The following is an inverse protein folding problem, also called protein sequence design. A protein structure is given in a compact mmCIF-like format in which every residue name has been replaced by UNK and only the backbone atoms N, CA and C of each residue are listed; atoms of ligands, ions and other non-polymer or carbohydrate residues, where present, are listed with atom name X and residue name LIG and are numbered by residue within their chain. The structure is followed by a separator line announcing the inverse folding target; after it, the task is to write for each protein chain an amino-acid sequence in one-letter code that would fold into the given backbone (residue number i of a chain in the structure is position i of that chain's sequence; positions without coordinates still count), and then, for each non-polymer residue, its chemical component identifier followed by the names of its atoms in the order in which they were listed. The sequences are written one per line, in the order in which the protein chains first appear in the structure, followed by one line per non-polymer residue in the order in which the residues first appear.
data_IF_833221271987
#
_entry.id   IF_833221271987
#
_cell.length_a   1.000
_cell.length_b   1.000
_cell.length_c   1.000
_cell.angle_alpha   90.00
_cell.angle_beta   90.00
_cell.angle_gamma   90.00
#
_symmetry.space_group_name_H-M   'P 1'
#
loop_
_entity.id
_entity.type
_entity.pdbx_description
1 polymer ?
#
# COMPACT_ATOMS: atom_id res chain seq x y z
N UNK A 1 -13.50 0.55 7.81
CA UNK A 1 -14.22 0.26 7.10
C UNK A 1 -15.86 1.24 7.76
N UNK A 2 -16.05 1.33 9.13
CA UNK A 2 -17.16 1.95 9.26
C UNK A 2 -16.74 3.67 9.66
N UNK A 3 -15.89 3.91 9.29
CA UNK A 3 -15.28 5.25 9.25
C UNK A 3 -15.56 5.91 8.14
N UNK A 4 -15.00 4.83 6.81
CA UNK A 4 -14.89 4.99 5.43
C UNK A 4 -16.13 5.04 5.16
N UNK A 5 -17.23 4.35 5.83
CA UNK A 5 -19.10 4.24 5.53
C UNK A 5 -19.51 5.64 5.89
N UNK A 6 -18.80 6.27 7.46
CA UNK A 6 -19.65 7.50 7.54
C UNK A 6 -19.30 8.14 7.35
N UNK A 7 -18.14 8.61 6.66
CA UNK A 7 -17.18 9.67 5.57
C UNK A 7 -18.34 9.27 4.02
N UNK A 8 -18.59 8.19 3.85
CA UNK A 8 -19.55 7.90 2.66
C UNK A 8 -20.94 8.57 2.92
N UNK A 9 -21.51 8.04 3.82
CA UNK A 9 -23.07 8.43 4.68
C UNK A 9 -23.09 10.19 5.11
N UNK A 10 -21.83 10.76 4.64
CA UNK A 10 -21.83 12.07 5.06
C UNK A 10 -21.82 12.85 4.28
N UNK A 11 -21.88 12.45 3.12
CA UNK A 11 -21.85 13.34 1.68
C UNK A 11 -23.39 14.02 1.63
N UNK A 12 -23.31 14.48 0.68
CA UNK A 12 -24.84 15.61 0.55
C UNK A 12 -25.19 15.14 -0.43
N UNK A 13 -26.41 14.72 -0.21
CA UNK A 13 -27.14 13.92 -1.95
C UNK A 13 -26.79 14.59 -3.16
N UNK A 14 -26.21 16.23 -3.28
CA UNK A 14 -26.11 16.41 -4.31
C UNK A 14 -24.58 15.91 -4.72
N UNK A 15 -23.49 15.85 -3.54
CA UNK A 15 -22.05 15.48 -4.35
C UNK A 15 -21.99 13.99 -4.04
N UNK A 16 -23.16 13.23 -3.64
CA UNK A 16 -22.97 11.82 -3.62
C UNK A 16 -23.69 11.23 -5.17
N UNK A 17 -24.65 11.99 -5.60
CA UNK A 17 -25.57 11.84 -6.98
C UNK A 17 -23.90 12.53 -7.88
N UNK A 18 -23.14 13.32 -8.02
CA UNK A 18 -21.86 13.74 -8.83
C UNK A 18 -20.36 12.27 -8.77
N UNK A 19 -20.68 11.75 -7.62
CA UNK A 19 -19.66 10.83 -7.46
C UNK A 19 -19.63 9.50 -8.57
N UNK A 20 -19.00 9.88 -9.68
CA UNK A 20 -19.32 9.05 -10.65
C UNK A 20 -18.15 7.07 -10.52
N UNK A 21 -17.37 7.03 -9.22
CA UNK A 21 -16.75 5.90 -8.88
C UNK A 21 -16.24 6.32 -7.16
N UNK A 22 -16.07 5.26 -6.82
CA UNK A 22 -15.58 4.87 -5.58
C UNK A 22 -14.67 4.06 -5.77
N UNK A 23 -13.71 4.42 -4.88
CA UNK A 23 -12.64 3.40 -4.65
C UNK A 23 -12.04 2.74 -3.65
N UNK A 24 -12.11 1.45 -3.59
CA UNK A 24 -11.97 0.86 -2.43
C UNK A 24 -10.21 0.89 -2.30
N UNK A 25 -9.76 1.26 -1.07
CA UNK A 25 -8.65 0.69 -1.35
C UNK A 25 -7.99 -0.62 0.01
N UNK A 26 -7.26 -1.33 -0.15
CA UNK A 26 -6.81 -2.82 1.20
C UNK A 26 -6.02 -3.30 0.66
N UNK A 27 -5.15 -3.78 1.62
CA UNK A 27 -4.01 -4.10 1.23
C UNK A 27 -4.38 -5.87 1.75
N UNK A 28 -5.63 -6.33 1.80
CA UNK A 28 -6.17 -7.44 1.38
C UNK A 28 -6.55 -7.89 -0.13
N UNK A 29 -5.20 -8.98 -0.38
CA UNK A 29 -5.52 -9.52 -1.86
C UNK A 29 -6.80 -10.45 -1.87
N UNK A 30 -6.48 -11.37 -0.55
CA UNK A 30 -8.05 -12.20 -0.46
C UNK A 30 -9.52 -11.20 -0.69
N UNK A 31 -9.38 -10.05 0.30
CA UNK A 31 -10.31 -9.02 0.33
C UNK A 31 -10.53 -8.66 -1.26
N UNK A 32 -9.66 -8.94 -2.06
CA UNK A 32 -10.17 -7.71 -3.15
C UNK A 32 -10.49 -8.91 -4.35
N UNK A 33 -10.21 -10.13 -4.23
CA UNK A 33 -10.40 -11.58 -4.71
C UNK A 33 -11.59 -11.68 -4.51
N UNK A 34 -12.44 -11.66 -3.03
CA UNK A 34 -13.77 -12.03 -2.75
C UNK A 34 -14.68 -10.57 -3.26
N UNK A 35 -14.22 -9.38 -3.31
CA UNK A 35 -15.12 -8.75 -4.04
C UNK A 35 -15.16 -8.60 -5.45
N UNK A 36 -14.10 -9.01 -6.09
CA UNK A 36 -13.91 -9.18 -7.47
C UNK A 36 -15.10 -10.66 -7.74
N UNK A 37 -15.58 -11.18 -7.15
CA UNK A 37 -16.45 -11.93 -7.63
C UNK A 37 -18.18 -11.46 -7.58
N UNK A 38 -18.29 -10.46 -7.77
CA UNK A 38 -19.44 -9.58 -7.97
C UNK A 38 -20.12 -10.00 -6.60
N UNK A 39 -21.32 -9.30 -6.82
CA UNK A 39 -22.45 -8.84 -5.30
C UNK A 39 -23.39 -10.37 -5.29
N UNK A 40 -23.43 -11.05 -6.10
CA UNK A 40 -24.59 -12.22 -5.75
C UNK A 40 -23.49 -13.67 -5.57
N UNK A 41 -21.99 -13.37 -5.55
CA UNK A 41 -21.25 -14.85 -5.04
C UNK A 41 -20.27 -14.11 -3.71
N UNK A 42 -20.90 -13.79 -3.48
CA UNK A 42 -20.47 -13.06 -1.75
C UNK A 42 -20.65 -14.09 -0.45
N UNK A 43 -19.83 -14.66 -0.09
CA UNK A 43 -19.77 -15.71 0.75
C UNK A 43 -19.21 -15.19 2.34
N UNK A 44 -18.78 -13.66 2.52
CA UNK A 44 -18.58 -13.16 3.45
C UNK A 44 -19.41 -11.74 4.07
N UNK A 45 -20.30 -11.73 4.79
CA UNK A 45 -21.09 -10.95 5.23
C UNK A 45 -20.43 -9.62 5.08
N UNK A 46 -18.96 -9.11 5.66
CA UNK A 46 -18.45 -8.10 5.31
C UNK A 46 -18.92 -7.43 3.50
N UNK A 47 -18.35 -8.87 3.04
CA UNK A 47 -18.29 -8.23 1.45
C UNK A 47 -19.49 -7.95 0.66
N UNK A 48 -20.74 -8.49 1.19
CA UNK A 48 -21.97 -8.78 1.06
C UNK A 48 -22.54 -7.29 1.44
N UNK A 49 -22.01 -6.86 2.35
CA UNK A 49 -22.46 -5.38 3.04
C UNK A 49 -21.65 -4.03 2.27
N UNK A 50 -20.73 -4.44 1.36
CA UNK A 50 -19.85 -3.11 0.92
C UNK A 50 -20.88 -3.29 -0.74
N UNK A 51 -21.00 -4.39 -1.15
CA UNK A 51 -21.90 -4.47 -2.23
C UNK A 51 -23.26 -4.13 -2.07
N UNK A 52 -23.76 -4.35 -0.43
CA UNK A 52 -25.06 -3.63 -0.12
C UNK A 52 -24.97 -2.18 -0.95
N UNK A 53 -24.63 -1.33 -0.06
CA UNK A 53 -23.58 -0.19 0.54
C UNK A 53 -23.46 0.13 -0.93
N UNK A 54 -22.70 0.06 -1.74
CA UNK A 54 -22.32 0.61 -3.44
C UNK A 54 -23.82 0.69 -4.35
N UNK A 55 -24.85 -0.70 -3.82
CA UNK A 55 -25.82 -0.52 -4.61
C UNK A 55 -26.89 0.48 -3.84
N UNK A 56 -26.52 0.35 -2.66
CA UNK A 56 -28.09 1.62 -2.31
C UNK A 56 -27.63 3.24 -2.28
N UNK A 57 -26.77 3.63 -2.23
CA UNK A 57 -25.95 5.07 -2.90
C UNK A 57 -26.00 5.52 -4.46
N UNK A 58 -26.02 4.32 -5.34
CA UNK A 58 -26.69 4.20 -6.80
C UNK A 58 -27.98 3.53 -7.78
N UNK A 59 -28.87 4.26 -7.27
CA UNK A 59 -30.40 3.81 -7.54
C UNK A 59 -30.62 3.41 -8.93
N UNK A 60 -30.01 4.42 -9.42
CA UNK A 60 -29.99 4.48 -11.75
C UNK A 60 -29.01 4.70 -12.03
N UNK A 61 -27.90 3.80 -12.45
CA UNK A 61 -27.12 3.45 -13.54
C UNK A 61 -27.44 2.39 -13.78
N UNK A 62 -28.25 2.16 -15.28
CA UNK A 62 -28.24 0.85 -16.20
C UNK A 62 -27.22 0.51 -15.90
N UNK A 63 -27.62 -0.67 -14.90
CA UNK A 63 -26.30 -1.81 -15.44
C UNK A 63 -26.08 -2.54 -16.54
N UNK A 64 -25.72 -2.35 -17.63
CA UNK A 64 -25.02 -3.16 -18.57
C UNK A 64 -24.76 -4.16 -18.11
N UNK A 65 -25.75 -5.11 -18.63
CA UNK A 65 -25.58 -6.74 -18.93
C UNK A 65 -25.35 -7.02 -20.10
N UNK A 66 -24.08 -7.23 -19.88
CA UNK A 66 -23.10 -7.49 -21.06
C UNK A 66 -21.51 -8.36 -20.47
N UNK A 67 -21.74 -9.68 -20.66
CA UNK A 67 -21.09 -10.78 -20.16
C UNK A 67 -20.04 -10.46 -21.62
N UNK A 68 -19.60 -9.15 -22.22
CA UNK A 68 -18.43 -9.69 -22.92
C UNK A 68 -17.51 -8.91 -21.93
N UNK A 69 -16.42 -9.43 -22.27
CA UNK A 69 -14.88 -9.21 -21.90
C UNK A 69 -14.63 -7.27 -22.01
N UNK A 70 -15.18 -5.94 -21.68
CA UNK A 70 -14.87 -5.07 -21.73
C UNK A 70 -13.34 -5.12 -21.97
N UNK A 71 -13.09 -4.57 -23.16
CA UNK A 71 -11.47 -4.42 -23.39
C UNK A 71 -11.65 -3.00 -21.99
N UNK A 72 -10.62 -3.36 -21.17
CA UNK A 72 -10.15 -2.47 -20.29
C UNK A 72 -9.68 -1.28 -20.83
N UNK A 73 -10.39 -0.31 -21.07
CA UNK A 73 -9.86 1.29 -21.20
C UNK A 73 -9.33 1.47 -19.94
N UNK A 74 -8.29 0.92 -19.60
CA UNK A 74 -7.34 0.98 -18.28
C UNK A 74 -7.11 2.52 -18.41
N UNK A 75 -8.03 2.83 -16.57
CA UNK A 75 -7.49 3.89 -15.95
C UNK A 75 -6.19 3.61 -16.32
N UNK A 76 -5.61 5.03 -16.37
CA UNK A 76 -3.99 5.33 -15.89
C UNK A 76 -3.23 4.72 -14.66
N UNK A 77 -3.90 3.26 -14.43
CA UNK A 77 -2.67 2.69 -13.51
C UNK A 77 -1.35 2.65 -13.67
N UNK A 78 -0.80 3.40 -12.65
CA UNK A 78 0.95 3.35 -13.12
C UNK A 78 1.07 1.90 -13.31
N UNK A 79 2.02 1.94 -14.23
CA UNK A 79 2.46 0.20 -14.49
C UNK A 79 3.01 -0.78 -13.48
N UNK A 80 2.21 -1.78 -13.29
CA UNK A 80 2.34 -2.34 -12.06
C UNK A 80 4.09 -2.92 -12.09
N UNK A 81 4.59 -2.54 -10.72
CA UNK A 81 6.24 -2.66 -10.94
C UNK A 81 6.69 -3.49 -11.17
N UNK A 82 7.94 -3.70 -12.39
CA UNK A 82 8.42 -4.89 -12.52
C UNK A 82 9.05 -6.09 -11.80
N UNK A 83 8.20 -7.32 -11.35
CA UNK A 83 8.74 -8.44 -10.69
C UNK A 83 7.86 -8.27 -8.93
N UNK A 84 6.75 -7.69 -9.47
CA UNK A 84 6.64 -7.48 -7.76
C UNK A 84 5.56 -8.62 -7.40
N UNK A 85 4.82 -9.36 -8.35
CA UNK A 85 3.87 -10.20 -8.55
C UNK A 85 4.59 -11.77 -8.02
N UNK A 86 6.17 -11.67 -8.55
CA UNK A 86 6.85 -12.52 -8.84
C UNK A 86 7.95 -12.69 -7.10
N UNK A 87 7.32 -11.68 -6.18
CA UNK A 87 8.04 -11.60 -5.08
C UNK A 87 7.37 -12.71 -3.80
N UNK A 88 8.35 -13.46 -3.04
CA UNK A 88 7.13 -13.76 -1.83
C UNK A 88 6.19 -12.96 -1.30
N UNK A 89 5.73 -13.14 -0.66
CA UNK A 89 4.63 -12.72 0.26
C UNK A 89 5.22 -11.02 1.59
N UNK A 90 6.12 -11.70 1.48
CA UNK A 90 6.77 -10.85 2.96
C UNK A 90 7.90 -9.39 1.66
N UNK A 91 8.53 -9.67 1.20
CA UNK A 91 8.53 -8.64 -0.21
C UNK A 91 7.66 -8.12 -1.03
N UNK A 92 6.17 -8.80 -1.39
CA UNK A 92 5.18 -7.59 -1.77
C UNK A 92 5.01 -6.90 -0.83
N UNK A 93 4.70 -7.27 0.91
CA UNK A 93 3.89 -6.63 1.49
C UNK A 93 4.82 -5.33 2.02
N UNK A 94 6.51 -5.49 2.24
CA UNK A 94 7.17 -4.75 2.19
C UNK A 94 6.99 -3.38 1.36
N UNK A 95 7.58 -3.85 -0.05
CA UNK A 95 7.34 -2.88 -0.88
C UNK A 95 6.10 -2.02 -0.46
N UNK A 96 4.93 -2.54 -0.57
CA UNK A 96 3.65 -1.55 -0.95
C UNK A 96 3.65 -0.88 0.81
N UNK A 97 4.29 -1.24 1.71
CA UNK A 97 4.36 -0.55 3.22
C UNK A 97 5.35 0.34 2.56
N UNK A 98 6.72 0.62 2.33
CA UNK A 98 7.26 1.30 1.72
C UNK A 98 7.05 2.37 1.09
N UNK A 99 6.15 2.15 0.25
CA UNK A 99 5.43 2.73 -0.69
C UNK A 99 4.32 3.76 -0.53
N UNK A 100 4.26 3.62 0.82
CA UNK A 100 2.63 4.39 1.28
C UNK A 100 3.44 5.10 2.72
N UNK A 101 4.76 4.73 3.18
CA UNK A 101 5.55 5.13 3.84
C UNK A 101 4.78 5.11 5.34
N UNK A 102 4.59 3.53 5.39
CA UNK A 102 3.85 2.71 6.66
C UNK A 102 4.75 1.77 6.85
N UNK A 103 5.83 1.68 6.70
CA UNK A 103 6.30 0.49 6.81
C UNK A 103 7.00 -0.05 8.50
N UNK A 104 6.47 -0.91 8.87
CA UNK A 104 7.14 -1.46 10.19
C UNK A 104 8.77 -1.67 10.29
N UNK A 105 9.33 -1.46 9.18
CA UNK A 105 10.48 -1.41 8.86
C UNK A 105 11.43 -0.19 9.58
N UNK A 106 10.97 0.93 9.25
CA UNK A 106 11.37 2.50 9.27
C UNK A 106 10.65 2.57 10.89
N UNK A 107 12.02 3.59 11.98
CA UNK A 107 11.33 3.81 13.13
C UNK A 107 10.23 5.00 13.18
N UNK A 108 10.31 6.29 12.12
CA UNK A 108 9.09 6.75 12.12
C UNK A 108 7.46 6.62 11.85
N UNK A 109 7.06 5.20 11.80
CA UNK A 109 6.17 4.44 11.25
C UNK A 109 5.97 4.13 12.66
N UNK A 110 6.59 3.42 13.17
CA UNK A 110 7.14 2.68 14.61
C UNK A 110 6.81 3.09 15.69
N UNK A 111 7.15 4.40 15.84
CA UNK A 111 7.25 5.64 16.77
C UNK A 111 6.15 5.89 17.00
N UNK A 112 5.03 6.28 15.80
CA UNK A 112 3.74 6.62 15.15
C UNK A 112 2.67 5.67 16.22
N UNK A 113 2.84 4.28 15.68
CA UNK A 113 2.48 3.42 16.19
C UNK A 113 2.63 2.84 17.83
N UNK A 114 3.41 2.77 18.18
CA UNK A 114 3.91 3.21 19.64
C UNK A 114 4.93 2.17 20.62
N UNK A 115 5.44 0.83 19.46
CA UNK A 115 6.85 0.38 19.71
C UNK A 115 8.00 0.80 19.59
N UNK A 116 8.35 2.03 19.31
CA UNK A 116 9.85 2.97 19.44
C UNK A 116 9.66 3.79 20.13
N UNK A 117 10.31 4.15 21.24
CA UNK A 117 10.74 5.46 21.84
C UNK A 117 10.61 6.50 21.14
N UNK A 118 11.36 6.54 19.95
CA UNK A 118 11.65 7.54 18.76
C UNK A 118 11.77 7.50 17.36
N UNK A 119 11.52 8.13 16.28
CA UNK A 119 12.18 7.90 15.13
C UNK A 119 12.78 8.17 14.58
N UNK A 120 13.98 7.81 15.53
CA UNK A 120 15.49 8.24 15.31
C UNK A 120 16.25 6.89 14.53
N UNK A 121 17.46 7.04 13.21
CA UNK A 121 17.50 5.69 12.50
C UNK A 121 18.43 4.90 13.77
N UNK A 122 18.29 3.88 13.60
CA UNK A 122 19.35 2.69 14.44
C UNK A 122 20.73 2.93 14.06
N UNK A 123 21.03 3.20 12.65
CA UNK A 123 22.61 3.28 12.37
C UNK A 123 23.07 4.68 12.24
N UNK A 124 22.22 6.50 12.05
CA UNK A 124 22.86 7.41 12.08
C UNK A 124 22.32 8.38 12.67
N UNK A 125 21.04 7.91 13.54
CA UNK A 125 20.40 8.92 13.96
C UNK A 125 19.60 9.79 13.78
N UNK A 126 19.25 10.39 12.45
CA UNK A 126 18.38 10.49 11.59
C UNK A 126 17.24 10.52 11.59
N UNK A 127 16.38 11.47 11.10
CA UNK A 127 14.57 10.54 10.95
C UNK A 127 14.62 9.70 10.30
N UNK A 128 14.01 8.41 10.62
CA UNK A 128 14.14 7.13 9.94
C UNK A 128 12.77 7.03 9.19
N UNK A 129 12.17 7.52 7.96
CA UNK A 129 11.39 7.54 6.78
C UNK A 129 12.05 6.64 5.91
N UNK A 130 11.13 6.09 5.26
CA UNK A 130 11.28 4.81 3.42
C UNK A 130 11.93 6.15 2.84
N UNK A 131 12.44 7.54 3.07
CA UNK A 131 12.84 8.42 2.07
C UNK A 131 14.64 8.20 2.52
N UNK A 132 14.70 7.94 3.69
CA UNK A 132 15.88 8.15 4.89
C UNK A 132 16.64 7.02 4.13
N UNK A 133 15.73 5.47 4.63
CA UNK A 133 16.31 4.00 4.35
C UNK A 133 16.95 4.25 3.08
N UNK A 134 15.91 4.50 2.08
CA UNK A 134 16.25 3.66 0.37
C UNK A 134 16.95 5.06 -0.43
N UNK A 135 16.94 6.34 0.08
CA UNK A 135 17.74 7.34 -0.63
C UNK A 135 19.31 8.23 0.42
N UNK A 136 18.69 8.37 1.53
CA UNK A 136 19.87 9.11 2.08
C UNK A 136 20.28 9.13 3.47
N UNK A 137 20.08 7.63 3.77
CA UNK A 137 20.80 7.08 5.34
C UNK A 137 22.57 7.53 4.45
N UNK A 138 23.39 7.55 5.53
CA UNK A 138 24.94 7.82 4.99
C UNK A 138 25.37 5.98 5.07
N UNK A 139 24.58 5.43 6.42
CA UNK A 139 25.20 3.87 6.50
C UNK A 139 25.07 2.91 5.93
N UNK A 140 24.19 3.38 4.50
CA UNK A 140 23.74 2.26 4.09
C UNK A 140 23.83 3.05 2.25
N UNK A 141 24.84 4.11 2.20
CA UNK A 141 25.50 4.76 1.12
C UNK A 141 25.88 3.57 0.37
N UNK A 142 27.26 3.10 0.60
CA UNK A 142 27.49 1.95 -0.17
C UNK A 142 26.60 0.54 -0.95
N UNK A 143 26.03 0.32 -0.01
CA UNK A 143 25.11 -0.55 -0.52
C UNK A 143 23.58 -0.26 -1.53
N UNK A 144 24.05 1.49 -1.51
CA UNK A 144 22.35 1.53 -2.47
C UNK A 144 23.65 2.16 -3.56
N UNK A 145 24.89 2.73 -3.54
CA UNK A 145 25.54 3.17 -5.05
C UNK A 145 25.75 1.69 -5.74
N UNK A 146 25.92 0.75 -5.15
CA UNK A 146 26.12 -0.52 -5.89
C UNK A 146 25.23 -1.17 -6.54
N UNK A 147 23.71 -0.07 -6.41
CA UNK A 147 22.48 -1.26 -6.50
C UNK A 147 21.60 -0.34 -7.67
N UNK A 148 21.75 1.42 -7.24
CA UNK A 148 21.28 2.24 -8.11
C UNK A 148 21.74 3.23 -8.37
N UNK A 149 23.59 3.29 -8.23
CA UNK A 149 24.60 4.43 -8.30
C UNK A 149 24.40 5.44 -7.63
N UNK A 150 24.68 6.51 -8.18
CA UNK A 150 24.71 8.08 -7.28
C UNK A 150 23.26 8.35 -7.31
N UNK A 151 23.24 9.34 -5.47
CA UNK A 151 21.36 9.89 -5.42
C UNK A 151 20.50 9.18 -6.61
N UNK A 152 20.11 8.13 -5.79
CA UNK A 152 18.98 7.70 -6.51
C UNK A 152 17.34 8.74 -5.62
N UNK A 153 16.85 8.85 -7.02
CA UNK A 153 15.31 9.33 -6.51
C UNK A 153 14.04 8.51 -5.82
N UNK A 154 13.45 8.82 -4.66
CA UNK A 154 12.82 7.84 -3.99
C UNK A 154 11.86 6.83 -5.50
N UNK A 155 11.21 7.88 -6.52
CA UNK A 155 10.54 7.49 -7.34
C UNK A 155 11.40 6.54 -8.09
N UNK A 156 12.27 6.53 -8.22
CA UNK A 156 13.08 5.58 -9.11
C UNK A 156 13.13 4.39 -8.81
N UNK A 157 13.99 4.58 -7.53
CA UNK A 157 13.88 2.97 -6.96
C UNK A 157 12.41 2.37 -6.33
N UNK A 158 11.32 3.17 -5.84
CA UNK A 158 10.64 2.45 -5.58
C UNK A 158 9.52 1.98 -7.20
N UNK A 159 9.98 2.59 -8.37
CA UNK A 159 9.05 2.51 -9.52
C UNK A 159 10.40 1.65 -10.17
N UNK A 160 11.48 1.22 -9.87
CA UNK A 160 12.11 0.33 -10.38
C UNK A 160 11.67 -0.87 -10.15
N UNK A 161 12.77 -2.35 -10.25
CA UNK A 161 12.56 -3.45 -10.54
C UNK A 161 12.18 -3.75 -8.37
N UNK A 162 11.26 -4.63 -8.51
CA UNK A 162 10.96 -4.86 -7.38
C UNK A 162 11.76 -5.60 -6.13
N UNK A 163 12.63 -6.92 -7.08
CA UNK A 163 13.43 -7.44 -6.46
C UNK A 163 14.96 -6.99 -6.02
N UNK A 164 14.85 -5.64 -6.33
CA UNK A 164 16.45 -4.71 -6.20
C UNK A 164 15.65 -3.85 -4.93
N UNK A 165 14.62 -3.51 -4.50
CA UNK A 165 14.25 -3.10 -3.38
C UNK A 165 14.19 -4.29 -2.33
N UNK A 166 13.94 -5.12 -2.57
CA UNK A 166 13.72 -6.63 -1.61
C UNK A 166 15.11 -6.77 -1.09
N UNK A 167 15.85 -6.84 -2.54
CA UNK A 167 17.24 -7.55 -1.57
C UNK A 167 17.86 -6.75 -1.31
N UNK A 168 18.28 -4.94 -1.32
CA UNK A 168 18.68 -4.31 -0.79
C UNK A 168 18.35 -4.12 0.82
N UNK A 169 17.14 -3.90 1.11
CA UNK A 169 16.53 -4.30 2.69
C UNK A 169 17.49 -5.63 3.63
N UNK A 170 16.99 -6.42 3.00
CA UNK A 170 17.91 -8.00 3.20
C UNK A 170 19.78 -7.42 3.63
N UNK A 171 20.28 -7.07 2.79
CA UNK A 171 21.74 -6.86 2.38
C UNK A 171 21.99 -5.37 3.63
N UNK A 172 20.82 -5.03 3.87
CA UNK A 172 21.21 -3.56 4.98
C UNK A 172 20.65 -4.09 6.10
N UNK A 173 20.53 -5.52 6.04
CA UNK A 173 19.82 -6.03 7.61
C UNK A 173 18.49 -5.21 8.25
N UNK A 174 17.75 -4.47 7.63
CA UNK A 174 16.70 -4.01 7.72
C UNK A 174 15.47 -5.02 7.45
N UNK A 175 15.27 -6.56 7.49
CA UNK A 175 14.37 -6.94 7.32
C UNK A 175 13.54 -7.10 8.67
N UNK A 176 13.92 -7.36 9.44
CA UNK A 176 13.00 -7.32 10.82
C UNK A 176 12.48 -5.33 11.74
N UNK A 177 11.81 -5.33 12.12
CA UNK A 177 11.20 -4.21 12.83
C UNK A 177 12.55 -3.50 13.69
N UNK A 178 12.80 -2.54 13.60
CA UNK A 178 14.14 -2.35 14.67
C UNK A 178 13.43 -1.50 16.09
N UNK A 179 13.01 -2.43 16.73
CA UNK A 179 12.64 -2.27 18.19
C UNK A 179 13.89 -1.96 19.18
N UNK A 180 12.73 -1.39 20.07
CA UNK A 180 13.86 -0.84 21.55
C UNK A 180 14.04 -2.51 21.76
N UNK A 181 14.74 -2.45 22.83
CA UNK A 181 15.19 -3.91 23.45
C UNK A 181 13.95 -3.72 24.57
N UNK A 182 14.17 -4.91 25.25
CA UNK A 182 12.67 -4.82 26.04
C UNK A 182 13.32 -4.30 27.20
N UNK A 183 12.20 -3.25 28.49
CA UNK A 183 12.98 -2.83 30.01
C UNK A 183 13.23 -3.88 30.44
N UNK A 184 14.66 -3.79 31.15
CA UNK A 184 15.21 -4.61 31.90
C UNK A 184 14.28 -5.42 33.37
#
# INVERSE_FOLDING_TARGET
MREAFAAVAGLEDGELASTKSVRLLTDSRSGLQLLGRGPANQTMALAAEVWRLLSAEHPRRERHRDGAPRATAAHPHPDPTPGHDSLARWGSVTLSQLRTGTSPLTRDTLHKIGPAANDECPACVEPDSAAHLLTDCPAYEAARRRRWGVDPRLVDVLGGPATKVVTFIEDVGRAEPPLDPPPP
#
